data_IF_252405947455
#
_entry.id   IF_252405947455
#
_cell.length_a   1.000
_cell.length_b   1.000
_cell.length_c   1.000
_cell.angle_alpha   90.00
_cell.angle_beta   90.00
_cell.angle_gamma   90.00
#
_symmetry.space_group_name_H-M   'P 1'
#
loop_
_entity.id
_entity.type
_entity.pdbx_description
1 polymer ?
#
# COMPACT_ATOMS: atom_id res chain seq x y z
N UNK A 1 -13.01 4.77 13.37
CA UNK A 1 -12.11 3.86 13.87
C UNK A 1 -10.19 3.71 14.36
N UNK A 2 -10.20 3.14 15.51
CA UNK A 2 -8.95 3.45 15.47
C UNK A 2 -7.71 2.37 15.38
N UNK A 3 -7.00 2.76 15.28
CA UNK A 3 -5.84 1.48 14.59
C UNK A 3 -4.68 1.54 15.32
N UNK A 4 -4.01 0.82 15.71
CA UNK A 4 -2.42 0.67 16.31
C UNK A 4 -1.52 0.78 15.36
N UNK A 5 -1.53 1.06 14.39
CA UNK A 5 -0.54 1.45 13.34
C UNK A 5 -0.79 2.77 13.31
N UNK A 6 0.58 3.21 12.99
CA UNK A 6 0.98 5.08 13.25
C UNK A 6 1.28 5.54 12.01
N UNK A 7 2.17 4.50 10.78
CA UNK A 7 1.95 5.20 9.88
C UNK A 7 1.12 5.06 8.66
N UNK A 8 0.11 6.28 8.70
CA UNK A 8 -0.54 6.58 7.84
C UNK A 8 -0.44 7.40 6.47
N UNK A 9 -0.49 6.69 5.35
CA UNK A 9 -0.03 7.99 4.40
C UNK A 9 -1.11 7.96 3.05
N UNK A 10 -1.69 8.74 3.16
CA UNK A 10 -2.69 8.95 2.36
C UNK A 10 -2.35 8.96 0.49
N UNK A 11 -3.07 8.04 -0.30
CA UNK A 11 -2.06 8.41 -1.86
C UNK A 11 -3.19 7.60 -2.60
N UNK A 12 -2.17 7.47 -3.62
CA UNK A 12 -3.36 6.91 -5.12
C UNK A 12 -2.67 5.64 -5.72
N UNK A 13 -3.27 4.64 -5.91
CA UNK A 13 -3.01 3.90 -6.72
C UNK A 13 -2.35 3.80 -8.01
N UNK A 14 -1.16 3.50 -8.39
CA UNK A 14 -0.89 3.91 -9.40
C UNK A 14 -0.49 2.64 -10.65
N UNK A 15 -0.61 1.52 -10.06
CA UNK A 15 -0.44 0.33 -10.98
C UNK A 15 -1.00 -1.04 -9.28
N UNK A 16 -1.91 -1.67 -10.24
CA UNK A 16 -1.75 -3.24 -9.64
C UNK A 16 -1.17 -4.54 -10.99
N UNK A 17 -1.20 -4.89 -10.21
CA UNK A 17 -0.17 -5.95 -10.98
C UNK A 17 -0.53 -7.43 -10.17
N UNK A 18 -0.83 -8.51 -10.58
CA UNK A 18 -1.52 -9.71 -9.96
C UNK A 18 -0.38 -10.96 -10.75
N UNK A 19 -0.65 -12.13 -9.90
CA UNK A 19 -0.13 -12.95 -10.32
C UNK A 19 -0.38 -14.26 -9.16
N UNK A 20 -0.53 -15.28 -9.34
CA UNK A 20 -1.30 -16.35 -8.47
C UNK A 20 -1.95 -16.11 -7.42
N UNK A 21 -1.75 -15.85 -6.15
CA UNK A 21 -2.43 -15.50 -4.98
C UNK A 21 -2.09 -14.16 -4.40
N UNK A 22 -0.68 -13.40 -4.77
CA UNK A 22 -0.63 -12.22 -4.71
C UNK A 22 -0.17 -11.25 -5.64
N UNK A 23 -0.71 -9.96 -5.11
CA UNK A 23 -0.70 -8.92 -5.97
C UNK A 23 -0.04 -7.84 -5.37
N UNK A 24 1.27 -6.94 -6.57
CA UNK A 24 1.99 -5.96 -5.83
C UNK A 24 1.23 -4.86 -6.24
N UNK A 25 0.28 -4.00 -5.53
CA UNK A 25 0.10 -2.78 -5.53
C UNK A 25 1.15 -1.61 -5.52
N UNK A 26 1.31 -0.19 -6.42
CA UNK A 26 2.21 0.66 -5.94
C UNK A 26 1.35 1.92 -5.75
N UNK A 27 1.80 2.40 -4.92
CA UNK A 27 0.55 4.05 -4.10
C UNK A 27 2.13 4.82 -3.99
N UNK A 28 1.27 6.04 -5.17
CA UNK A 28 1.66 7.23 -4.60
C UNK A 28 1.53 7.89 -3.87
N UNK A 29 2.24 8.24 -3.10
CA UNK A 29 2.37 9.10 -1.97
C UNK A 29 2.85 10.85 -1.90
N UNK A 30 2.81 11.36 -0.83
CA UNK A 30 3.82 12.51 -0.97
C UNK A 30 5.36 12.40 -0.23
N UNK A 31 6.14 12.67 -1.72
CA UNK A 31 7.44 12.49 -1.41
C UNK A 31 8.35 11.22 -1.78
N UNK A 32 7.33 10.43 -2.86
CA UNK A 32 7.74 9.17 -3.13
C UNK A 32 6.10 7.97 -3.34
N UNK A 33 7.05 6.77 -3.91
CA UNK A 33 6.13 6.01 -4.22
C UNK A 33 6.47 4.83 -3.03
N UNK A 34 5.37 4.09 -2.87
CA UNK A 34 5.43 2.61 -1.82
C UNK A 34 4.98 1.70 -2.77
N UNK A 35 5.23 0.39 -2.64
CA UNK A 35 4.77 -0.91 -3.23
C UNK A 35 4.26 -1.80 -2.27
N UNK A 36 2.97 -2.58 -2.22
CA UNK A 36 2.45 -2.59 -1.42
C UNK A 36 2.34 -4.67 -1.94
N UNK A 37 2.77 -5.88 -1.16
CA UNK A 37 2.26 -7.14 -1.52
C UNK A 37 1.56 -7.41 -0.72
N UNK A 38 -0.27 -7.54 -0.95
CA UNK A 38 -1.40 -8.29 -0.32
C UNK A 38 -1.76 -8.95 -1.63
N UNK A 39 -2.56 -9.34 -0.89
CA UNK A 39 -2.98 -11.09 -0.96
C UNK A 39 -4.13 -10.53 -2.70
N UNK A 40 -4.42 -11.36 -3.69
CA UNK A 40 -5.13 -11.34 -4.81
C UNK A 40 -6.58 -10.90 -4.18
N UNK A 41 -7.25 -11.63 -3.41
CA UNK A 41 -8.61 -11.58 -2.88
C UNK A 41 -8.61 -9.85 -1.89
N UNK A 42 -7.51 -9.94 -1.66
CA UNK A 42 -7.26 -8.10 -1.08
C UNK A 42 -7.88 -7.21 -1.63
N UNK A 43 -6.95 -7.23 -2.79
CA UNK A 43 -7.74 -6.73 -4.12
C UNK A 43 -8.74 -6.18 -4.44
N UNK A 44 -9.26 -7.63 -4.57
CA UNK A 44 -10.94 -7.41 -4.96
C UNK A 44 -11.20 -7.12 -3.71
N UNK A 45 -11.43 -7.47 -2.58
CA UNK A 45 -12.36 -6.55 -1.39
C UNK A 45 -12.56 -5.06 -1.51
N UNK A 46 -10.96 -4.98 -1.96
CA UNK A 46 -10.93 -3.18 -1.49
C UNK A 46 -11.31 -2.51 -2.66
N UNK A 47 -11.46 -3.31 -3.98
CA UNK A 47 -11.98 -2.53 -5.03
C UNK A 47 -10.68 -1.75 -5.38
N UNK A 48 -9.18 -2.34 -5.53
CA UNK A 48 -8.33 -1.47 -6.37
C UNK A 48 -7.94 -1.67 -7.46
N UNK A 49 -7.81 -0.20 -7.77
CA UNK A 49 -7.55 -0.54 -9.53
C UNK A 49 -6.40 1.04 -9.64
N UNK A 50 -6.35 1.03 -10.85
CA UNK A 50 -5.10 2.29 -10.78
C UNK A 50 -5.83 3.72 -11.12
N UNK A 51 -5.91 4.36 -9.86
CA UNK A 51 -6.53 6.10 -9.76
C UNK A 51 -7.01 5.84 -8.50
N UNK A 52 -7.44 4.62 -7.53
CA UNK A 52 -7.93 4.30 -6.42
C UNK A 52 -7.26 5.24 -4.94
N UNK A 53 -8.03 5.80 -4.70
CA UNK A 53 -7.44 6.38 -3.48
C UNK A 53 -7.30 5.72 -2.51
N UNK A 54 -6.55 5.48 -1.42
CA UNK A 54 -5.92 4.61 -0.12
C UNK A 54 -5.50 5.29 0.81
N UNK A 55 -4.90 4.24 1.87
CA UNK A 55 -4.28 4.66 2.66
C UNK A 55 -3.30 3.82 3.04
N UNK A 56 -2.35 4.23 3.07
CA UNK A 56 -1.27 3.09 3.28
C UNK A 56 -0.98 2.89 4.68
N UNK A 57 -0.92 1.41 5.06
CA UNK A 57 -0.61 1.42 6.63
C UNK A 57 0.75 1.07 6.60
N UNK A 58 1.60 1.23 7.35
CA UNK A 58 2.65 0.57 7.98
C UNK A 58 3.26 0.97 9.15
N UNK A 59 3.53 -0.27 9.35
CA UNK A 59 3.65 -1.04 11.17
C UNK A 59 4.88 -0.57 11.44
N UNK A 60 5.07 0.06 12.68
CA UNK A 60 6.17 0.99 12.95
C UNK A 60 7.43 -0.08 12.82
N UNK A 61 7.04 -1.44 13.09
CA UNK A 61 8.17 -2.39 13.40
C UNK A 61 9.05 -3.56 11.74
N UNK A 62 7.76 -2.20 10.71
CA UNK A 62 8.20 -2.75 9.22
C UNK A 62 8.98 -1.48 8.54
N UNK A 63 9.68 -0.64 9.28
CA UNK A 63 10.00 0.55 8.82
C UNK A 63 11.27 0.22 9.17
N UNK A 64 12.47 0.15 8.13
CA UNK A 64 13.58 0.08 8.28
C UNK A 64 14.34 2.03 7.16
N UNK A 65 15.71 1.85 8.26
CA UNK A 65 16.11 3.41 8.08
C UNK A 65 17.44 3.13 7.41
N UNK A 66 18.16 4.01 6.40
CA UNK A 66 19.24 4.07 6.00
C UNK A 66 19.78 5.63 6.16
N UNK A 67 21.04 5.97 6.39
CA UNK A 67 21.23 7.27 6.69
C UNK A 67 21.87 8.04 5.33
N UNK A 68 21.32 7.83 4.34
CA UNK A 68 21.72 8.37 2.61
C UNK A 68 21.78 9.18 2.88
#
# INVERSE_FOLDING_TARGET
MSLSIRNQFPGTVTEVSTGGAMARVKVEVPGGELTSAITKDAVTELGLAAGSTVVALIKSTEVSLSNA
#
